data_IF_062182995113
#
_entry.id   IF_062182995113
#
_cell.length_a   1.000
_cell.length_b   1.000
_cell.length_c   1.000
_cell.angle_alpha   90.00
_cell.angle_beta   90.00
_cell.angle_gamma   90.00
#
_symmetry.space_group_name_H-M   'P 1'
#
loop_
_entity.id
_entity.type
_entity.pdbx_description
1 polymer ?
#
# COMPACT_ATOMS: atom_id res chain seq x y z
N UNK A 1 -3.86 20.51 4.14
CA UNK A 1 -5.17 20.54 4.97
C UNK A 1 -6.59 21.22 4.87
N UNK A 2 -6.88 21.63 3.64
CA UNK A 2 -8.26 21.64 3.22
C UNK A 2 -9.18 20.50 3.05
N UNK A 3 -8.65 19.75 2.57
CA UNK A 3 -9.03 18.14 1.68
C UNK A 3 -9.70 17.48 3.29
N UNK A 4 -8.86 17.23 4.07
CA UNK A 4 -8.76 16.85 5.05
C UNK A 4 -10.07 17.39 6.04
N UNK A 5 -10.29 18.56 6.12
CA UNK A 5 -11.63 19.60 6.64
C UNK A 5 -12.80 18.82 6.10
N UNK A 6 -12.66 18.90 4.45
CA UNK A 6 -13.72 18.30 3.76
C UNK A 6 -14.14 17.08 4.00
N UNK A 7 -13.13 15.82 4.13
CA UNK A 7 -13.86 14.51 4.58
C UNK A 7 -14.33 13.97 5.71
N UNK A 8 -13.41 15.02 6.67
CA UNK A 8 -13.98 15.31 7.85
C UNK A 8 -15.55 15.62 8.16
N UNK A 9 -15.97 16.74 7.57
CA UNK A 9 -17.17 17.07 7.60
C UNK A 9 -18.54 15.99 6.63
N UNK A 10 -18.08 15.69 5.56
CA UNK A 10 -18.56 14.57 4.64
C UNK A 10 -18.88 13.24 5.49
N UNK A 11 -18.31 13.14 6.47
CA UNK A 11 -18.21 11.92 7.27
C UNK A 11 -18.34 12.24 8.84
N UNK A 12 -19.09 13.18 9.04
CA UNK A 12 -19.05 13.64 10.38
C UNK A 12 -20.68 12.52 10.69
N UNK A 13 -21.30 12.62 10.10
CA UNK A 13 -22.58 11.46 10.51
C UNK A 13 -22.47 10.01 10.39
N UNK A 14 -21.20 9.50 10.19
CA UNK A 14 -20.83 8.27 10.22
C UNK A 14 -19.89 8.26 11.74
N UNK A 15 -19.68 9.56 12.69
CA UNK A 15 -19.17 9.67 13.97
C UNK A 15 -19.91 8.50 14.60
N UNK A 16 -19.50 7.78 15.77
CA UNK A 16 -19.95 7.47 16.33
C UNK A 16 -19.26 7.26 17.90
N UNK A 17 -19.76 8.06 19.14
CA UNK A 17 -18.97 8.08 20.10
C UNK A 17 -18.61 6.81 20.95
N UNK A 18 -19.46 5.89 20.61
CA UNK A 18 -19.18 4.76 21.28
C UNK A 18 -18.60 3.74 20.96
N UNK A 19 -17.95 4.53 19.54
CA UNK A 19 -16.64 3.20 18.88
C UNK A 19 -15.18 4.02 19.28
N UNK A 20 -15.38 5.60 19.72
CA UNK A 20 -13.98 6.23 20.49
C UNK A 20 -13.99 7.56 19.91
N UNK A 21 -12.99 8.20 20.81
CA UNK A 21 -13.22 9.43 20.70
C UNK A 21 -13.00 10.69 19.35
N UNK A 22 -13.99 11.37 19.11
CA UNK A 22 -13.25 12.11 17.89
C UNK A 22 -12.32 12.82 17.66
N UNK A 23 -11.49 13.01 18.45
CA UNK A 23 -10.01 13.42 18.27
C UNK A 23 -9.11 12.60 17.40
N UNK A 24 -9.48 11.46 18.38
CA UNK A 24 -8.98 9.14 17.51
C UNK A 24 -9.71 9.49 16.31
N UNK A 25 -11.19 9.69 15.65
CA UNK A 25 -11.58 9.59 14.52
C UNK A 25 -10.65 10.74 13.11
N UNK A 26 -10.78 11.86 13.74
CA UNK A 26 -10.51 13.07 12.80
C UNK A 26 -8.88 12.92 12.78
N UNK A 27 -8.07 12.43 13.62
CA UNK A 27 -6.69 12.15 13.71
C UNK A 27 -6.77 10.95 12.59
N UNK A 28 -7.46 9.95 12.66
CA UNK A 28 -7.53 9.18 11.46
C UNK A 28 -8.02 8.88 10.56
N UNK A 29 -8.90 9.82 9.64
CA UNK A 29 -8.95 10.22 9.14
C UNK A 29 -8.04 11.58 8.23
N UNK A 30 -7.09 12.26 9.18
CA UNK A 30 -5.99 13.24 8.52
C UNK A 30 -4.82 11.91 8.03
N UNK A 31 -4.41 11.19 9.29
CA UNK A 31 -3.50 10.27 8.70
C UNK A 31 -3.75 9.40 7.22
N UNK A 32 -5.09 8.81 7.00
CA UNK A 32 -5.42 8.16 5.71
C UNK A 32 -5.47 8.76 4.70
N UNK A 33 -5.90 10.21 4.87
CA UNK A 33 -5.77 11.17 3.42
C UNK A 33 -4.34 11.59 3.33
N UNK A 34 -3.35 11.76 4.46
CA UNK A 34 -1.97 11.71 3.86
C UNK A 34 -1.17 10.92 3.93
N UNK A 35 -1.72 9.54 4.02
CA UNK A 35 -1.17 8.52 3.34
C UNK A 35 -1.67 8.25 1.71
N UNK A 36 -2.64 8.64 1.74
CA UNK A 36 -3.47 8.89 0.09
C UNK A 36 -2.86 9.70 -0.60
N UNK A 37 -2.30 11.08 -0.14
CA UNK A 37 -1.53 12.05 -1.28
C UNK A 37 -0.39 11.60 -1.26
N UNK A 38 0.78 10.73 -0.39
CA UNK A 38 1.92 10.17 -0.25
C UNK A 38 1.66 9.26 -1.84
N UNK A 39 0.67 8.17 -1.64
CA UNK A 39 0.50 7.32 -2.71
C UNK A 39 0.89 7.65 -3.68
N UNK A 40 -0.80 8.77 -4.10
CA UNK A 40 -1.07 9.46 -5.44
C UNK A 40 0.35 9.93 -5.91
N UNK A 41 1.32 10.73 -5.15
CA UNK A 41 2.26 11.54 -5.38
C UNK A 41 3.51 9.97 -6.23
N UNK A 42 3.64 9.39 -5.57
CA UNK A 42 4.05 7.97 -5.82
C UNK A 42 3.85 7.27 -6.77
N UNK A 43 2.64 7.19 -7.47
CA UNK A 43 2.16 6.83 -8.54
C UNK A 43 1.99 7.58 -10.08
N UNK A 44 1.89 9.08 -9.69
CA UNK A 44 2.14 9.51 -10.43
C UNK A 44 3.69 10.07 -11.34
N UNK A 45 4.37 9.45 -10.30
CA UNK A 45 6.14 9.73 -10.36
C UNK A 45 6.76 8.33 -11.04
N UNK A 46 5.92 7.38 -10.61
CA UNK A 46 6.14 5.97 -11.53
C UNK A 46 5.40 5.99 -13.05
N UNK A 47 5.00 7.13 -13.27
CA UNK A 47 4.42 7.24 -14.87
C UNK A 47 5.09 8.56 -15.94
N UNK A 48 6.16 8.85 -14.40
CA UNK A 48 6.35 10.69 -15.50
C UNK A 48 8.26 10.34 -15.66
N UNK A 49 8.92 9.88 -14.90
CA UNK A 49 10.70 9.63 -15.04
C UNK A 49 10.92 8.77 -16.15
N UNK A 50 10.56 8.99 -17.51
CA UNK A 50 11.99 9.01 -18.55
C UNK A 50 12.73 10.38 -18.22
N UNK A 51 14.25 10.42 -18.20
CA UNK A 51 15.60 10.78 -17.23
C UNK A 51 15.23 12.33 -17.26
N UNK A 52 15.68 12.99 -16.67
CA UNK A 52 16.33 14.20 -16.07
C UNK A 52 17.57 13.55 -14.99
N UNK A 53 18.75 13.41 -15.53
CA UNK A 53 19.94 14.19 -14.95
C UNK A 53 20.60 14.07 -13.83
N UNK A 54 21.15 12.92 -12.66
CA UNK A 54 22.76 12.71 -12.36
C UNK A 54 22.48 13.43 -11.00
N UNK A 55 21.27 13.54 -10.31
CA UNK A 55 22.08 14.20 -8.67
C UNK A 55 21.01 13.96 -7.93
N UNK A 56 19.75 12.66 -7.90
CA UNK A 56 19.79 12.02 -6.45
C UNK A 56 20.55 10.08 -6.32
N UNK A 57 21.38 10.37 -6.58
CA UNK A 57 22.73 9.18 -6.36
C UNK A 57 23.04 8.60 -4.85
N UNK A 58 22.53 9.71 -4.06
CA UNK A 58 23.50 9.53 -2.71
C UNK A 58 22.51 9.54 -1.62
N UNK A 59 20.97 9.43 -1.77
CA UNK A 59 20.24 9.23 -0.51
C UNK A 59 18.87 7.91 -0.90
N UNK A 60 19.13 7.54 -2.21
CA UNK A 60 18.30 6.00 -2.66
C UNK A 60 19.04 5.21 -2.83
N UNK A 61 20.34 4.52 -2.19
CA UNK A 61 21.41 3.69 -2.52
C UNK A 61 21.07 2.24 -1.68
N UNK A 62 19.94 2.33 -1.03
CA UNK A 62 19.70 0.81 -0.48
C UNK A 62 18.46 0.61 -0.79
N UNK A 63 17.58 1.53 -1.53
CA UNK A 63 15.72 0.85 -1.76
C UNK A 63 15.60 0.03 -3.03
N UNK A 64 16.62 0.71 -4.29
CA UNK A 64 16.38 -0.52 -5.40
C UNK A 64 17.13 -1.62 -5.16
N UNK A 65 18.12 -1.75 -4.37
CA UNK A 65 19.08 -3.13 -4.41
C UNK A 65 17.86 -3.62 -3.60
N UNK A 66 17.37 -3.36 -2.60
CA UNK A 66 16.11 -4.28 -1.62
C UNK A 66 15.02 -4.39 -2.65
N UNK A 67 14.47 -3.41 -3.71
CA UNK A 67 13.39 -4.04 -4.56
C UNK A 67 13.72 -5.00 -5.27
N UNK A 68 15.44 -4.70 -6.06
CA UNK A 68 15.72 -6.03 -6.82
C UNK A 68 15.68 -7.08 -6.22
N UNK A 69 15.91 -7.67 -4.91
CA UNK A 69 15.78 -8.47 -4.22
C UNK A 69 15.11 -9.19 -4.06
N UNK A 70 13.63 -8.18 -3.54
CA UNK A 70 12.58 -8.84 -3.18
C UNK A 70 11.51 -9.09 -4.59
N UNK A 71 11.60 -8.68 -5.77
CA UNK A 71 11.57 -9.22 -6.87
C UNK A 71 11.87 -10.46 -7.05
N UNK A 72 13.21 -10.32 -6.73
CA UNK A 72 13.93 -11.66 -7.35
C UNK A 72 13.53 -12.82 -6.15
N UNK A 73 12.70 -12.71 -4.98
CA UNK A 73 12.47 -13.42 -4.23
C UNK A 73 10.99 -14.17 -4.00
N UNK A 74 10.38 -12.72 -4.48
CA UNK A 74 9.01 -13.14 -5.46
C UNK A 74 8.81 -13.78 -6.39
N UNK A 75 9.42 -13.92 -7.40
CA UNK A 75 9.79 -14.52 -8.26
C UNK A 75 9.52 -16.25 -8.13
N UNK A 76 10.20 -16.88 -6.68
CA UNK A 76 10.02 -17.97 -6.78
C UNK A 76 9.08 -18.43 -6.08
N UNK A 77 7.91 -17.77 -5.45
CA UNK A 77 6.92 -17.89 -5.09
C UNK A 77 5.48 -18.71 -6.28
N UNK A 78 4.96 -19.35 -5.60
CA UNK A 78 3.41 -19.94 -6.45
C UNK A 78 2.84 -18.53 -7.09
N UNK A 79 2.09 -18.96 -8.33
CA UNK A 79 1.94 -17.93 -8.91
C UNK A 79 0.75 -17.31 -8.55
N UNK A 80 0.08 -17.87 -7.75
CA UNK A 80 -1.16 -17.02 -6.87
C UNK A 80 -0.73 -15.93 -5.35
N UNK A 81 0.36 -16.80 -5.16
CA UNK A 81 1.20 -15.96 -3.60
C UNK A 81 1.63 -14.78 -4.95
N UNK A 82 2.22 -14.56 -5.90
CA UNK A 82 2.97 -14.22 -6.30
C UNK A 82 2.53 -12.91 -6.99
N UNK A 83 1.02 -13.17 -7.29
CA UNK A 83 -0.05 -12.23 -7.82
C UNK A 83 -0.16 -11.82 -6.37
N UNK A 84 -0.73 -11.88 -5.45
CA UNK A 84 -1.36 -11.11 -4.52
C UNK A 84 -0.34 -10.36 -3.85
N UNK A 85 0.91 -10.88 -3.42
CA UNK A 85 2.29 -9.86 -2.82
C UNK A 85 2.57 -9.01 -4.50
N UNK A 86 2.20 -9.12 -5.26
CA UNK A 86 2.70 -8.13 -6.70
C UNK A 86 1.80 -7.05 -6.42
N UNK A 87 0.24 -7.09 -6.30
CA UNK A 87 -0.43 -6.23 -6.20
C UNK A 87 -0.57 -5.84 -4.62
N UNK A 88 -0.34 -6.05 -3.67
CA UNK A 88 -0.32 -5.34 -2.30
C UNK A 88 0.97 -4.49 -2.46
N UNK A 89 2.03 -5.08 -2.53
CA UNK A 89 3.26 -4.31 -2.47
C UNK A 89 4.13 -3.58 -3.73
N UNK A 90 3.53 -4.31 -4.70
CA UNK A 90 4.23 -3.24 -6.16
C UNK A 90 3.74 -2.47 -6.70
N UNK A 91 1.94 -2.49 -6.62
CA UNK A 91 1.02 -2.19 -7.11
C UNK A 91 -0.19 -1.33 -5.98
N UNK A 92 0.56 -1.81 -4.84
CA UNK A 92 -0.17 -0.75 -3.39
C UNK A 92 -1.94 -0.70 -3.45
N UNK A 93 -2.25 -2.13 -3.70
CA UNK A 93 -3.73 -2.54 -3.47
C UNK A 93 -4.17 -2.34 -2.09
N UNK A 94 -4.97 -2.28 -1.48
CA UNK A 94 -6.11 -2.34 -0.34
C UNK A 94 -6.15 -4.11 -0.41
N UNK A 95 -5.98 -4.70 0.42
CA UNK A 95 -6.43 -6.22 0.93
C UNK A 95 -8.20 -6.12 -0.07
N UNK A 96 -8.86 -5.46 1.07
CA UNK A 96 -10.30 -5.04 0.29
C UNK A 96 -10.63 -5.53 -1.15
N UNK A 97 -9.48 -3.80 -1.72
CA UNK A 97 -9.67 -3.86 -3.14
C UNK A 97 -9.41 -5.05 -4.10
N UNK A 98 -8.28 -5.44 -3.83
CA UNK A 98 -7.52 -6.65 -4.22
C UNK A 98 -8.75 -8.32 -4.00
N UNK A 99 -9.44 -8.20 -2.85
CA UNK A 99 -10.42 -8.85 -3.08
C UNK A 99 -11.37 -8.95 -4.04
N UNK A 100 -12.10 -7.69 -4.77
CA UNK A 100 -12.87 -7.05 -5.29
C UNK A 100 -12.23 -7.34 -6.94
N UNK A 101 -10.75 -7.01 -6.72
CA UNK A 101 -9.58 -6.98 -8.23
C UNK A 101 -10.05 -8.66 -8.87
N UNK A 102 -9.61 -9.45 -8.08
CA UNK A 102 -9.87 -10.64 -8.16
C UNK A 102 -10.92 -11.79 -7.84
N UNK A 103 -11.71 -11.14 -7.45
CA UNK A 103 -12.84 -11.97 -7.61
C UNK A 103 -12.91 -13.08 -6.65
N UNK A 104 -12.24 -13.11 -5.39
CA UNK A 104 -11.68 -14.22 -4.39
C UNK A 104 -12.15 -13.40 -2.58
N UNK A 105 -12.41 -14.05 -1.44
CA UNK A 105 -13.03 -13.34 -0.67
C UNK A 105 -11.58 -12.90 0.18
N UNK A 106 -12.34 -11.78 0.99
CA UNK A 106 -10.76 -11.34 1.67
C UNK A 106 -10.23 -12.13 2.41
N UNK A 107 -11.15 -13.09 3.43
CA UNK A 107 -10.31 -14.50 3.94
C UNK A 107 -8.99 -14.77 2.82
N UNK A 108 -9.16 -15.41 1.89
CA UNK A 108 -7.93 -15.78 1.27
C UNK A 108 -7.27 -15.15 0.17
N UNK A 109 -7.85 -13.62 0.34
CA UNK A 109 -6.85 -12.41 0.04
C UNK A 109 -6.10 -12.47 1.18
N UNK A 110 -6.32 -12.40 2.29
CA UNK A 110 -5.44 -11.98 3.99
C UNK A 110 -4.65 -13.99 3.66
N UNK A 111 -5.32 -14.84 3.59
CA UNK A 111 -4.61 -16.47 3.98
C UNK A 111 -3.66 -16.21 3.01
N UNK A 112 -3.58 -16.53 1.81
CA UNK A 112 -2.49 -16.13 0.75
C UNK A 112 -1.58 -15.17 0.90
N UNK A 113 -1.73 -14.15 1.44
CA UNK A 113 -0.99 -12.59 1.84
C UNK A 113 0.50 -13.53 2.69
N UNK A 114 -0.36 -14.39 3.64
CA UNK A 114 0.25 -14.99 5.05
C UNK A 114 1.05 -16.19 4.22
N UNK A 115 0.37 -17.02 3.81
CA UNK A 115 1.10 -17.97 3.34
C UNK A 115 2.47 -17.37 2.21
N UNK A 116 2.15 -16.58 1.56
CA UNK A 116 3.34 -15.66 0.84
C UNK A 116 4.06 -15.13 1.64
N UNK A 117 4.05 -14.41 2.97
CA UNK A 117 5.28 -14.03 3.28
C UNK A 117 5.86 -15.26 4.38
N UNK A 118 5.19 -16.26 4.85
CA UNK A 118 6.15 -17.30 5.81
C UNK A 118 7.15 -17.93 4.60
N UNK A 119 6.55 -18.41 3.04
CA UNK A 119 7.08 -18.56 2.12
C UNK A 119 8.50 -17.72 2.00
N UNK A 120 8.36 -16.63 1.49
CA UNK A 120 9.79 -15.56 1.92
C UNK A 120 10.42 -15.58 2.82
N UNK A 121 9.75 -15.89 4.16
CA UNK A 121 10.50 -15.88 4.82
C UNK A 121 11.75 -17.15 4.86
N UNK A 122 11.61 -18.35 4.56
CA UNK A 122 12.09 -19.06 4.36
C UNK A 122 13.43 -19.54 3.32
N UNK A 123 13.12 -18.35 2.32
CA UNK A 123 14.05 -17.76 1.38
C UNK A 123 15.11 -16.93 1.59
N UNK A 124 14.98 -15.61 2.80
CA UNK A 124 15.56 -15.41 3.52
C UNK A 124 16.29 -16.17 4.45
#
# INVERSE_FOLDING_TARGET
>A
MQEVFMKIWQHINKYDPDKGNLLWWTKKIAWNTSLDIIRSKHFSNSRLNEPLSDVHKHLLGDTNQVEFGLRKLTARLKKEHKEVVGLVYFEGYRQEELAGKLGIPLGTVKSRLRAAMKALRKLI
#
